data_IF_203995787102
#
_entry.id   IF_203995787102
#
_cell.length_a   1.000
_cell.length_b   1.000
_cell.length_c   1.000
_cell.angle_alpha   90.00
_cell.angle_beta   90.00
_cell.angle_gamma   90.00
#
_symmetry.space_group_name_H-M   'P 1'
#
loop_
_entity.id
_entity.type
_entity.pdbx_description
1 polymer ?
#
# COMPACT_ATOMS: atom_id res chain seq x y z
N UNK A 1 -17.29 11.92 17.27
CA UNK A 1 -16.03 11.94 16.98
C UNK A 1 -15.91 10.27 17.23
N UNK A 2 -15.85 9.42 15.96
CA UNK A 2 -15.47 8.23 16.30
C UNK A 2 -14.52 8.17 15.22
N UNK A 3 -13.10 8.13 15.91
CA UNK A 3 -12.01 7.72 15.18
C UNK A 3 -11.32 6.41 14.96
N UNK A 4 -10.98 5.71 14.16
CA UNK A 4 -10.73 4.35 13.87
C UNK A 4 -9.40 3.87 12.96
N UNK A 5 -8.88 2.63 13.44
CA UNK A 5 -7.46 2.33 12.85
C UNK A 5 -7.62 0.66 12.36
N UNK A 6 -7.94 0.74 11.12
CA UNK A 6 -8.23 -0.29 10.30
C UNK A 6 -6.60 -0.81 9.77
N UNK A 7 -6.04 -2.74 10.31
CA UNK A 7 -4.95 -2.83 9.96
C UNK A 7 -5.18 -4.14 8.85
N UNK A 8 -4.70 -3.65 7.81
CA UNK A 8 -4.88 -4.09 6.93
C UNK A 8 -3.45 -5.50 6.06
N UNK A 9 -2.41 -5.35 7.09
CA UNK A 9 -0.99 -5.65 7.13
C UNK A 9 -0.44 -5.28 8.28
N UNK A 10 0.80 -6.35 8.37
CA UNK A 10 2.01 -5.40 9.48
C UNK A 10 0.98 -6.45 10.97
N UNK A 11 0.00 -7.19 11.01
CA UNK A 11 -0.64 -8.11 11.81
C UNK A 11 -0.10 -9.54 12.38
N UNK A 12 -0.17 -10.07 13.05
CA UNK A 12 -0.38 -11.42 13.79
C UNK A 12 0.86 -12.41 13.31
N UNK A 13 1.91 -11.45 13.69
CA UNK A 13 2.83 -11.71 14.10
C UNK A 13 3.97 -11.95 11.79
N UNK A 14 2.98 -10.67 11.30
CA UNK A 14 3.50 -10.43 9.88
C UNK A 14 5.18 -9.41 10.12
N UNK A 15 6.19 -9.86 9.38
CA UNK A 15 7.02 -8.42 9.44
C UNK A 15 7.10 -7.83 8.29
N UNK A 16 7.04 -6.39 8.69
CA UNK A 16 6.43 -5.98 7.20
C UNK A 16 5.22 -5.43 6.83
N UNK A 17 5.14 -5.37 5.43
CA UNK A 17 3.73 -5.38 4.52
C UNK A 17 2.37 -3.94 5.20
N UNK A 18 3.28 -3.18 6.43
CA UNK A 18 2.31 -2.39 7.28
C UNK A 18 1.25 -1.58 5.72
N UNK A 19 0.15 -1.58 6.50
CA UNK A 19 -0.94 -0.99 5.84
C UNK A 19 -2.45 -0.66 6.57
N UNK A 20 -2.16 0.40 6.96
CA UNK A 20 -2.87 1.02 8.17
C UNK A 20 -3.67 2.05 7.82
N UNK A 21 -5.14 1.76 7.75
CA UNK A 21 -5.93 3.00 7.52
C UNK A 21 -6.52 3.55 9.13
N UNK A 22 -5.91 5.52 9.04
CA UNK A 22 -6.47 6.07 10.08
C UNK A 22 -7.84 6.41 9.79
N UNK A 23 -9.29 6.63 10.03
CA UNK A 23 -9.80 7.35 9.78
C UNK A 23 -10.84 7.94 10.65
N UNK A 24 -11.62 9.11 10.24
CA UNK A 24 -12.25 9.77 11.06
C UNK A 24 -13.42 10.24 10.35
N UNK A 25 -14.73 9.49 10.60
CA UNK A 25 -16.25 9.83 9.81
C UNK A 25 -16.45 11.06 9.95
N UNK A 26 -15.96 11.98 11.13
CA UNK A 26 -16.87 13.67 11.63
C UNK A 26 -16.20 14.25 10.52
N UNK A 27 -14.96 14.18 10.37
CA UNK A 27 -13.84 15.18 9.42
C UNK A 27 -13.91 14.56 7.96
N UNK A 28 -14.70 13.22 8.05
CA UNK A 28 -14.65 12.50 6.33
C UNK A 28 -12.74 11.79 6.05
N UNK A 29 -12.50 12.19 7.23
CA UNK A 29 -10.32 12.10 6.77
C UNK A 29 -10.34 10.56 6.76
N UNK A 30 -9.71 10.44 5.70
CA UNK A 30 -8.97 8.71 5.56
C UNK A 30 -7.48 9.08 4.88
N UNK A 31 -6.96 8.87 5.83
CA UNK A 31 -4.70 8.63 6.08
C UNK A 31 -4.51 7.15 6.07
N UNK A 32 -3.84 6.98 4.99
CA UNK A 32 -3.51 5.18 4.86
C UNK A 32 -1.70 5.59 5.16
N UNK A 33 -1.61 4.87 6.21
CA UNK A 33 0.25 4.92 6.41
C UNK A 33 0.59 3.43 6.35
N UNK A 34 1.58 3.74 5.08
CA UNK A 34 2.27 2.58 4.80
C UNK A 34 1.26 2.10 4.02
N UNK A 35 1.82 1.87 2.66
CA UNK A 35 1.43 0.77 1.50
C UNK A 35 2.47 -0.13 1.17
N UNK A 36 2.35 -1.06 2.11
CA UNK A 36 3.46 -2.30 1.63
C UNK A 36 3.28 -3.65 1.41
N UNK A 37 3.79 -4.42 1.58
CA UNK A 37 3.47 -5.84 0.87
C UNK A 37 4.22 -6.86 1.89
N UNK A 38 3.30 -8.13 2.55
CA UNK A 38 3.90 -8.70 3.12
C UNK A 38 5.10 -9.79 2.40
N UNK A 39 6.18 -9.30 2.65
CA UNK A 39 7.50 -9.99 1.49
C UNK A 39 7.61 -11.18 1.73
N UNK A 40 7.02 -12.44 3.45
CA UNK A 40 7.30 -13.39 3.39
C UNK A 40 6.39 -14.16 2.49
N UNK A 41 4.92 -13.60 2.46
CA UNK A 41 3.89 -14.18 1.77
C UNK A 41 4.10 -13.70 0.03
N UNK A 42 4.36 -13.08 -0.32
CA UNK A 42 4.94 -12.83 -1.75
C UNK A 42 6.09 -13.50 -2.26
N UNK A 43 7.06 -14.20 -1.05
CA UNK A 43 8.29 -14.69 -0.98
C UNK A 43 8.06 -16.19 -1.81
N UNK A 44 7.00 -16.34 -1.12
CA UNK A 44 6.53 -18.03 -1.03
C UNK A 44 6.01 -17.97 -2.61
N UNK A 45 4.66 -17.02 -3.08
CA UNK A 45 3.83 -17.02 -4.35
C UNK A 45 5.05 -16.33 -4.87
N UNK A 46 5.67 -15.83 -5.57
CA UNK A 46 6.33 -15.04 -6.48
C UNK A 46 8.13 -15.47 -6.16
N UNK A 47 8.69 -16.39 -5.99
CA UNK A 47 9.63 -17.12 -5.64
C UNK A 47 11.05 -16.23 -7.14
N UNK A 48 12.05 -15.33 -7.06
CA UNK A 48 12.68 -15.17 -7.60
C UNK A 48 12.72 -16.28 -9.52
N UNK A 49 12.52 -15.76 -10.25
CA UNK A 49 12.21 -13.97 -11.21
C UNK A 49 11.01 -14.11 -11.38
N UNK A 50 9.95 -14.76 -10.84
CA UNK A 50 8.22 -14.61 -10.98
C UNK A 50 7.69 -13.16 -10.14
N UNK A 51 6.98 -12.46 -10.56
CA UNK A 51 6.33 -11.63 -10.37
C UNK A 51 4.36 -11.50 -10.34
N UNK A 52 3.88 -10.82 -9.91
CA UNK A 52 2.01 -10.98 -9.85
C UNK A 52 2.29 -10.27 -11.60
N UNK A 53 1.19 -10.88 -12.54
CA UNK A 53 1.07 -10.75 -13.58
C UNK A 53 -0.52 -9.23 -14.01
N UNK A 54 -0.90 -9.08 -12.62
CA UNK A 54 -1.58 -7.86 -12.52
C UNK A 54 -2.20 -7.49 -11.28
N UNK A 55 -2.53 -5.91 -11.42
CA UNK A 55 -2.57 -5.38 -9.88
C UNK A 55 -3.86 -6.13 -9.44
N UNK A 56 -4.81 -6.67 -9.95
CA UNK A 56 -5.95 -7.45 -9.20
C UNK A 56 -5.21 -8.89 -8.91
N UNK A 57 -4.39 -9.71 -9.57
CA UNK A 57 -3.70 -10.93 -9.07
C UNK A 57 -3.16 -10.47 -7.54
N UNK A 58 -2.35 -9.41 -7.29
CA UNK A 58 -1.77 -8.67 -6.02
C UNK A 58 -3.39 -8.87 -4.94
N UNK A 59 -4.23 -8.27 -5.29
CA UNK A 59 -5.73 -8.38 -4.51
C UNK A 59 -6.01 -9.30 -4.52
N UNK A 60 -5.95 -10.67 -5.43
CA UNK A 60 -6.33 -11.78 -5.09
C UNK A 60 -5.42 -12.57 -4.35
N UNK A 61 -4.34 -12.95 -4.22
CA UNK A 61 -3.56 -13.37 -3.65
C UNK A 61 -3.31 -13.04 -2.31
N UNK A 62 -4.16 -11.59 -1.97
CA UNK A 62 -3.81 -11.10 -0.43
C UNK A 62 -2.67 -10.76 -0.28
N UNK A 63 -2.11 -9.76 -1.48
CA UNK A 63 -1.14 -8.80 -0.72
C UNK A 63 -1.26 -7.29 -0.07
N UNK A 64 -2.65 -7.01 -0.32
CA UNK A 64 -3.29 -5.70 -0.54
C UNK A 64 -4.35 -5.59 -0.65
N UNK A 65 -5.82 -5.17 0.15
CA UNK A 65 -6.75 -4.58 -0.14
C UNK A 65 -7.07 -4.51 -1.70
N UNK A 66 -8.68 -4.44 -1.87
CA UNK A 66 -8.99 -3.62 -2.83
C UNK A 66 -8.79 -2.53 -2.99
N UNK A 67 -8.52 -2.09 -4.21
CA UNK A 67 -9.01 0.05 -3.88
C UNK A 67 -10.12 -0.04 -3.83
N UNK A 68 -11.72 -0.88 -4.19
CA UNK A 68 -12.89 -0.87 -3.52
C UNK A 68 -12.72 -0.30 -1.92
N UNK A 69 -12.26 -1.15 -1.35
CA UNK A 69 -12.36 -1.45 -0.23
C UNK A 69 -11.50 -0.36 0.74
N UNK A 70 -10.77 0.17 0.39
CA UNK A 70 -10.17 1.36 0.64
C UNK A 70 -11.14 2.96 0.74
N UNK A 71 -11.64 2.79 -0.53
CA UNK A 71 -12.87 3.78 -1.02
C UNK A 71 -14.01 3.49 -0.17
N UNK A 72 -14.37 2.42 0.30
CA UNK A 72 -15.57 2.20 1.05
C UNK A 72 -15.36 2.05 2.41
N UNK A 73 -14.39 1.63 3.23
CA UNK A 73 -13.91 1.35 4.69
C UNK A 73 -13.71 2.09 5.18
N UNK A 74 -13.86 2.87 6.41
CA UNK A 74 -15.52 2.08 7.24
C UNK A 74 -16.59 2.98 6.73
N UNK A 75 -16.34 4.25 5.99
CA UNK A 75 -17.56 4.42 5.13
C UNK A 75 -17.34 4.85 3.89
N UNK A 76 -17.80 5.40 3.28
CA UNK A 76 -17.88 5.94 1.63
C UNK A 76 -17.21 7.12 1.59
N UNK A 77 -15.93 7.24 1.49
CA UNK A 77 -14.79 9.00 1.14
C UNK A 77 -13.83 8.44 0.02
N UNK A 78 -13.63 9.10 -0.40
CA UNK A 78 -11.87 9.08 -1.54
C UNK A 78 -10.67 9.17 -0.02
N UNK A 79 -9.27 8.33 -0.34
CA UNK A 79 -8.77 8.74 0.38
C UNK A 79 -8.32 10.03 0.21
N UNK A 80 -7.86 10.78 1.56
CA UNK A 80 -7.42 11.99 1.69
C UNK A 80 -6.25 12.05 1.24
N UNK A 81 -5.00 11.54 1.75
CA UNK A 81 -3.42 10.96 1.44
C UNK A 81 -3.01 9.42 1.79
N UNK A 82 -2.33 8.89 1.20
CA UNK A 82 -0.89 8.09 2.14
C UNK A 82 -0.33 8.58 2.40
N UNK A 83 0.46 8.40 3.63
CA UNK A 83 1.75 8.51 4.37
C UNK A 83 2.74 7.67 4.35
N UNK A 84 3.62 7.83 3.74
CA UNK A 84 4.90 6.70 4.30
C UNK A 84 6.32 7.07 5.00
N UNK A 85 6.86 5.93 5.37
CA UNK A 85 7.15 6.78 6.51
C UNK A 85 8.59 6.22 6.09
N UNK A 86 9.16 5.58 5.39
CA UNK A 86 10.02 5.42 4.34
C UNK A 86 10.24 4.52 2.88
N UNK A 87 11.48 4.25 2.22
CA UNK A 87 11.05 3.36 0.99
C UNK A 87 11.39 2.44 1.19
N UNK A 88 11.37 1.28 1.81
CA UNK A 88 11.24 -0.19 1.85
C UNK A 88 10.04 -0.72 1.13
N UNK A 89 10.26 -1.95 0.63
CA UNK A 89 9.45 -2.62 -0.14
C UNK A 89 8.21 -2.89 0.72
N UNK A 90 8.15 -3.69 1.93
CA UNK A 90 7.47 -3.67 2.92
C UNK A 90 6.24 -2.71 3.41
N UNK A 91 7.00 -1.62 3.21
CA UNK A 91 6.00 0.10 3.01
C UNK A 91 5.46 0.59 1.63
N UNK A 92 6.05 -0.19 0.66
CA UNK A 92 5.78 0.87 -0.67
C UNK A 92 5.93 0.26 -1.89
N UNK A 93 5.27 -1.43 -1.62
CA UNK A 93 5.14 -2.05 -2.83
C UNK A 93 3.82 -2.11 -3.44
N UNK A 94 2.77 -1.83 -2.44
CA UNK A 94 1.54 -1.75 -2.75
C UNK A 94 0.93 -0.18 -3.27
N UNK A 95 1.53 0.71 -3.37
CA UNK A 95 1.47 1.95 -4.21
C UNK A 95 0.47 1.82 -5.29
N UNK A 96 0.90 0.99 -5.82
CA UNK A 96 0.56 1.09 -7.51
C UNK A 96 -1.04 0.22 -7.28
N UNK A 97 -1.96 -0.02 -5.97
CA UNK A 97 -2.89 -0.41 -5.77
C UNK A 97 -3.86 0.89 -5.39
N UNK A 98 -3.25 1.86 -5.14
CA UNK A 98 -3.88 2.99 -4.33
C UNK A 98 -4.91 3.60 -5.69
N UNK A 99 -6.33 4.15 -4.91
CA UNK A 99 -7.10 4.76 -5.44
C UNK A 99 -6.74 6.02 -6.86
N UNK A 100 -7.28 6.14 -8.04
CA UNK A 100 -6.37 7.04 -8.72
C UNK A 100 -7.18 8.80 -8.22
N UNK A 101 -5.62 9.20 -8.25
CA UNK A 101 -5.86 10.92 -7.79
C UNK A 101 -5.28 10.76 -5.99
N UNK A 102 -5.40 9.42 -5.13
CA UNK A 102 -4.58 9.68 -4.13
C UNK A 102 -3.29 10.65 -4.18
N UNK A 103 -2.92 11.65 -2.95
CA UNK A 103 -1.87 12.08 -2.71
C UNK A 103 -0.71 11.25 -2.20
N UNK A 104 0.37 11.00 -2.45
CA UNK A 104 1.58 10.16 -1.48
C UNK A 104 2.50 11.46 -1.62
N UNK A 105 2.46 11.40 0.24
CA UNK A 105 3.01 12.52 1.03
C UNK A 105 4.60 11.25 1.86
N UNK A 106 5.55 11.79 1.40
CA UNK A 106 6.94 11.26 2.10
C UNK A 106 7.80 12.30 2.60
N UNK A 107 8.84 11.66 3.29
CA UNK A 107 10.28 12.93 2.52
C UNK A 107 10.88 13.03 1.30
N UNK A 108 11.29 14.11 0.69
CA UNK A 108 12.12 14.08 -0.21
C UNK A 108 13.04 13.20 -0.55
N UNK A 109 13.86 12.60 0.78
CA UNK A 109 14.98 11.73 0.42
C UNK A 109 14.03 9.57 -0.04
N UNK A 110 12.55 9.52 0.58
CA UNK A 110 11.74 8.64 0.23
C UNK A 110 11.48 8.98 -0.98
N UNK A 111 11.29 9.63 -1.27
CA UNK A 111 10.31 9.59 -2.67
C UNK A 111 11.47 10.04 -3.48
N UNK A 112 12.64 10.14 -3.65
CA UNK A 112 13.72 10.13 -3.82
C UNK A 112 14.23 8.80 -4.56
N UNK A 113 14.54 7.99 -3.32
CA UNK A 113 14.38 6.14 -3.65
C UNK A 113 13.44 5.90 -3.90
N UNK A 114 12.59 5.93 -4.16
CA UNK A 114 11.04 5.43 -4.56
C UNK A 114 11.42 5.78 -5.80
N UNK A 115 11.50 6.67 -6.62
CA UNK A 115 11.88 7.03 -8.21
C UNK A 115 13.39 6.20 -8.71
N UNK A 116 14.59 6.44 -8.06
CA UNK A 116 15.57 5.06 -7.96
C UNK A 116 15.18 3.62 -8.59
N UNK A 117 14.60 3.12 -7.18
CA UNK A 117 14.16 1.72 -7.16
C UNK A 117 13.19 1.60 -8.50
N UNK A 118 12.42 2.73 -8.85
CA UNK A 118 11.21 2.63 -9.72
C UNK A 118 11.99 2.55 -11.18
N UNK A 119 13.34 3.25 -11.48
CA UNK A 119 14.08 3.51 -12.50
C UNK A 119 15.02 2.09 -13.35
N UNK A 120 15.73 1.72 -11.66
CA UNK A 120 16.15 0.57 -11.87
C UNK A 120 15.99 -0.82 -11.73
N UNK A 121 14.91 -0.98 -11.62
CA UNK A 121 14.43 -2.64 -11.32
C UNK A 121 13.09 -3.02 -12.58
N UNK A 122 13.28 -4.06 -12.70
CA UNK A 122 12.41 -4.88 -13.81
C UNK A 122 11.18 -4.63 -13.71
N UNK A 123 10.39 -4.23 -14.96
CA UNK A 123 9.21 -3.34 -14.24
C UNK A 123 8.42 -4.57 -14.48
N UNK A 124 7.27 -4.57 -13.39
CA UNK A 124 5.69 -5.29 -13.39
C UNK A 124 4.96 -4.84 -12.71
N UNK A 125 3.56 -5.28 -12.25
CA UNK A 125 2.61 -4.67 -12.07
C UNK A 125 3.14 -3.68 -10.77
N UNK A 126 4.02 -4.05 -9.62
CA UNK A 126 4.09 -3.45 -8.70
C UNK A 126 4.65 -2.11 -8.90
N UNK A 127 5.41 -2.15 -9.84
CA UNK A 127 5.97 -0.67 -10.38
C UNK A 127 5.09 0.51 -10.97
N UNK A 128 4.26 0.20 -11.20
CA UNK A 128 2.88 0.76 -12.01
C UNK A 128 2.45 2.07 -10.63
N UNK A 129 2.73 2.88 -10.96
CA UNK A 129 2.29 4.23 -9.78
C UNK A 129 1.93 5.52 -11.21
#
# INVERSE_FOLDING_TARGET
MSVSLTFYGGVEGEVGGNQILLADEETRLKVLLDFGCNLERRGILYPFPMQPRSKEEMVNVGLAPAPEELLSHPFEAPLSCTLLSHPHADHTLAICLLPEGTPVLASPECLTMMEVRRSTRRRGPEDEV
#
